data_IF_166898807732
#
_entry.id   IF_166898807732
#
_cell.length_a   1.000
_cell.length_b   1.000
_cell.length_c   1.000
_cell.angle_alpha   90.00
_cell.angle_beta   90.00
_cell.angle_gamma   90.00
#
_symmetry.space_group_name_H-M   'P 1'
#
loop_
_entity.id
_entity.type
_entity.pdbx_description
1 polymer ?
#
# COMPACT_ATOMS: atom_id res chain seq x y z
N UNK A 1 7.18 -0.90 15.60
CA UNK A 1 8.66 -1.84 14.94
C UNK A 1 10.08 -1.17 15.97
N UNK A 2 10.63 -1.87 16.02
CA UNK A 2 12.20 -1.64 16.96
C UNK A 2 13.29 -1.26 16.34
N UNK A 3 14.07 -0.20 15.89
CA UNK A 3 15.25 -0.18 15.10
C UNK A 3 16.08 -0.80 15.57
N UNK A 4 16.84 -1.75 14.60
CA UNK A 4 18.07 -3.09 15.17
C UNK A 4 19.54 -2.17 14.77
N UNK A 5 19.28 -0.92 14.19
CA UNK A 5 20.85 0.00 14.00
C UNK A 5 20.75 1.34 14.80
N UNK A 6 21.88 1.53 15.03
CA UNK A 6 22.34 2.83 16.00
C UNK A 6 23.41 3.76 15.10
N UNK A 7 23.03 4.76 15.07
CA UNK A 7 23.57 5.90 14.55
C UNK A 7 25.55 5.96 15.03
N UNK A 8 26.17 6.10 14.56
CA UNK A 8 27.45 6.22 14.95
C UNK A 8 28.10 7.45 14.73
N UNK A 9 28.38 8.19 15.19
CA UNK A 9 29.26 9.59 14.84
C UNK A 9 30.42 10.21 15.98
N UNK A 10 31.57 10.17 15.67
CA UNK A 10 32.98 10.07 16.29
C UNK A 10 33.95 11.37 16.01
N UNK A 11 33.41 11.81 14.94
CA UNK A 11 34.54 12.48 14.15
C UNK A 11 35.56 11.59 13.53
N UNK A 12 35.42 10.28 13.33
CA UNK A 12 36.42 9.50 12.67
C UNK A 12 35.90 8.71 11.87
N UNK A 13 34.44 8.34 12.29
CA UNK A 13 33.47 7.45 11.66
C UNK A 13 32.32 7.48 11.88
N UNK A 14 31.92 7.87 10.67
CA UNK A 14 30.09 7.93 10.50
C UNK A 14 28.79 6.82 9.88
N UNK A 15 27.64 6.18 10.08
CA UNK A 15 26.98 5.48 9.28
C UNK A 15 26.28 5.29 11.23
N UNK A 16 25.98 3.44 10.04
CA UNK A 16 25.12 2.93 11.37
C UNK A 16 25.77 1.36 11.87
N UNK A 17 25.68 0.80 13.07
CA UNK A 17 26.25 0.17 13.31
C UNK A 17 25.02 -0.78 14.27
N UNK A 18 25.56 -2.48 14.23
CA UNK A 18 24.35 -3.15 14.84
C UNK A 18 24.98 -3.99 15.65
N UNK A 19 24.51 -4.39 17.09
CA UNK A 19 25.43 -6.21 17.08
C UNK A 19 24.71 -7.20 16.75
N UNK A 20 23.44 -7.09 15.62
CA UNK A 20 22.50 -8.33 15.72
C UNK A 20 23.10 -9.24 14.32
N UNK A 21 22.95 -10.43 14.16
CA UNK A 21 23.66 -11.38 13.20
C UNK A 21 23.19 -10.82 11.78
N UNK A 22 23.75 -10.71 10.92
CA UNK A 22 23.89 -10.30 9.99
C UNK A 22 22.37 -10.97 8.71
N UNK A 23 21.92 -12.54 9.41
CA UNK A 23 20.84 -13.19 8.87
C UNK A 23 19.36 -12.24 9.82
N UNK A 24 19.29 -11.74 11.23
CA UNK A 24 18.37 -10.77 11.40
C UNK A 24 18.13 -9.84 10.93
N UNK A 25 19.27 -9.05 10.43
CA UNK A 25 19.27 -7.92 9.97
C UNK A 25 18.87 -8.52 8.13
N UNK A 26 19.26 -8.86 7.73
CA UNK A 26 18.38 -9.49 6.45
C UNK A 26 17.03 -9.80 6.69
N UNK A 27 16.57 -10.48 7.37
CA UNK A 27 15.07 -11.23 7.47
C UNK A 27 14.21 -9.98 7.99
N UNK A 28 14.66 -8.81 8.89
CA UNK A 28 14.75 -7.48 9.25
C UNK A 28 13.97 -6.27 7.92
N UNK A 29 15.38 -6.50 6.74
CA UNK A 29 15.18 -5.88 5.59
C UNK A 29 14.36 -5.96 4.95
N UNK A 30 14.13 -7.65 4.84
CA UNK A 30 12.76 -8.30 3.71
C UNK A 30 11.65 -7.90 4.36
N UNK A 31 11.62 -7.60 5.59
CA UNK A 31 10.23 -7.40 6.37
C UNK A 31 9.88 -5.97 6.14
N UNK A 32 10.51 -5.42 5.76
CA UNK A 32 10.26 -3.63 5.44
C UNK A 32 10.17 -3.43 3.99
N UNK A 33 10.89 -4.15 3.14
CA UNK A 33 10.36 -3.84 1.62
C UNK A 33 9.43 -4.18 1.54
N UNK A 34 8.65 -5.55 1.68
CA UNK A 34 7.69 -6.45 1.54
C UNK A 34 6.90 -5.36 2.21
N UNK A 35 6.68 -4.46 3.01
CA UNK A 35 5.88 -3.95 3.75
C UNK A 35 5.81 -2.32 2.87
N UNK A 36 6.64 -1.80 2.32
CA UNK A 36 6.49 -0.99 1.27
C UNK A 36 6.09 -1.11 0.06
N UNK A 37 6.37 -2.39 -0.12
CA UNK A 37 5.54 -2.99 -1.45
C UNK A 37 3.89 -2.98 -0.87
N UNK A 38 3.44 -3.13 -0.15
CA UNK A 38 2.08 -3.20 0.13
C UNK A 38 1.75 -1.84 0.22
N UNK A 39 1.95 -1.10 0.95
CA UNK A 39 1.67 0.62 1.28
C UNK A 39 1.88 1.35 -0.11
N UNK A 40 2.24 0.80 -1.09
CA UNK A 40 2.18 1.76 -2.15
C UNK A 40 1.20 1.67 -3.17
N UNK A 41 1.29 2.99 -4.37
CA UNK A 41 0.13 3.34 -4.92
C UNK A 41 0.66 2.25 -6.43
N UNK A 42 -0.53 1.12 -6.77
CA UNK A 42 -0.34 0.18 -8.02
C UNK A 42 -0.97 0.96 -8.55
N UNK A 43 -0.24 1.31 -9.80
CA UNK A 43 -1.15 2.13 -11.51
C UNK A 43 -2.11 0.71 -11.68
N UNK A 44 -3.46 1.03 -12.32
CA UNK A 44 -4.17 0.22 -12.99
C UNK A 44 -3.88 -0.39 -14.26
N UNK A 45 -2.91 0.61 -14.71
CA UNK A 45 -1.74 -0.02 -16.04
C UNK A 45 -1.21 -0.99 -15.76
N UNK A 46 -0.35 -0.88 -13.99
CA UNK A 46 0.33 -1.83 -14.11
C UNK A 46 -0.06 -3.45 -13.89
N UNK A 47 -1.44 -2.80 -12.96
CA UNK A 47 -2.22 -4.32 -12.36
C UNK A 47 -3.59 -4.09 -11.83
N UNK A 48 -4.25 -5.03 -11.89
CA UNK A 48 -5.56 -4.60 -11.13
C UNK A 48 -5.46 -5.26 -10.44
N UNK A 49 -6.40 -4.60 -9.55
CA UNK A 49 -7.26 -5.14 -7.57
C UNK A 49 -7.81 -7.04 -8.43
N UNK A 50 -7.35 -7.72 -6.77
CA UNK A 50 -8.27 -8.89 -6.60
C UNK A 50 -9.81 -8.51 -7.08
N UNK A 51 -10.39 -9.36 -7.29
CA UNK A 51 -12.38 -9.08 -7.56
C UNK A 51 -12.79 -9.34 -6.24
N UNK A 52 -13.91 -8.86 -6.31
CA UNK A 52 -14.73 -8.52 -5.00
C UNK A 52 -13.79 -8.00 -3.86
N UNK A 53 -12.65 -7.31 -3.82
CA UNK A 53 -11.66 -6.46 -2.84
C UNK A 53 -11.93 -4.91 -2.80
N UNK A 54 -11.96 -4.62 -1.42
CA UNK A 54 -12.40 -3.56 -0.90
C UNK A 54 -10.75 -2.52 -0.88
N UNK A 55 -10.54 -1.33 -1.54
CA UNK A 55 -9.36 -0.80 -1.77
C UNK A 55 -9.58 0.76 -1.44
N UNK A 56 -8.10 0.94 -1.20
CA UNK A 56 -8.05 2.59 -1.75
C UNK A 56 -7.50 2.90 -3.19
N UNK A 57 -8.22 3.94 -3.32
CA UNK A 57 -8.13 4.08 -5.15
C UNK A 57 -7.98 6.12 -4.77
N UNK A 58 -6.56 6.34 -6.09
CA UNK A 58 -6.88 7.46 -6.26
C UNK A 58 -7.23 7.50 -7.74
N UNK A 59 -7.28 8.95 -8.65
CA UNK A 59 -7.99 9.32 -9.52
C UNK A 59 -7.12 10.36 -10.00
N UNK A 60 -7.77 10.37 -11.39
CA UNK A 60 -6.91 11.06 -12.99
C UNK A 60 -7.66 12.24 -12.85
N UNK A 61 -8.39 12.44 -12.01
CA UNK A 61 -9.36 13.83 -12.23
C UNK A 61 -10.20 14.13 -11.15
N UNK A 62 -9.60 13.61 -9.55
CA UNK A 62 -10.11 14.04 -8.42
C UNK A 62 -9.11 13.86 -7.54
N UNK A 63 -8.67 14.86 -6.43
CA UNK A 63 -7.75 15.29 -5.26
C UNK A 63 -7.85 14.20 -4.12
N UNK A 64 -9.20 13.61 -4.02
CA UNK A 64 -9.15 13.00 -2.74
C UNK A 64 -9.58 11.56 -2.79
N UNK A 65 -8.55 10.76 -2.60
CA UNK A 65 -8.47 9.16 -2.57
C UNK A 65 -9.80 8.70 -1.63
N UNK A 66 -10.26 7.90 -2.21
CA UNK A 66 -11.51 6.81 -1.75
C UNK A 66 -11.65 5.32 -1.90
N UNK A 67 -12.53 4.90 -0.69
CA UNK A 67 -12.46 3.78 -0.27
C UNK A 67 -13.18 2.49 -2.05
N UNK A 68 -12.73 2.40 -2.18
CA UNK A 68 -13.80 1.33 -3.38
C UNK A 68 -13.79 -0.32 -3.35
N UNK A 69 -15.08 -0.46 -4.08
CA UNK A 69 -14.98 -2.10 -4.64
C UNK A 69 -14.40 -2.39 -6.13
N UNK A 70 -13.93 -3.26 -6.20
CA UNK A 70 -13.80 -3.64 -7.56
C UNK A 70 -14.20 -5.09 -7.64
N UNK A 71 -15.19 -4.96 -8.85
CA UNK A 71 -15.62 -6.11 -9.20
C UNK A 71 -15.12 -6.36 -10.58
N UNK A 72 -14.61 -7.87 -11.37
CA UNK A 72 -14.44 -8.30 -12.52
C UNK A 72 -15.66 -9.00 -13.17
N UNK A 73 -15.96 -8.60 -14.29
CA UNK A 73 -16.79 -9.32 -14.81
C UNK A 73 -16.53 -10.05 -16.42
N UNK A 74 -17.29 -10.75 -17.17
CA UNK A 74 -16.86 -11.02 -18.68
C UNK A 74 -16.44 -10.33 -19.27
N UNK A 75 -16.82 -9.02 -19.21
CA UNK A 75 -16.51 -7.53 -20.06
C UNK A 75 -15.29 -6.57 -19.33
N UNK A 76 -15.09 -7.20 -18.00
CA UNK A 76 -13.60 -6.28 -17.10
C UNK A 76 -14.07 -5.93 -15.71
N UNK A 77 -13.02 -5.03 -15.57
CA UNK A 77 -13.07 -4.81 -14.13
C UNK A 77 -13.67 -3.17 -14.22
N UNK A 78 -14.62 -3.23 -13.07
CA UNK A 78 -15.53 -1.84 -12.93
C UNK A 78 -14.68 -1.75 -11.38
N UNK A 79 -15.10 -0.39 -11.24
CA UNK A 79 -15.06 0.36 -9.61
C UNK A 79 -16.09 1.29 -9.08
N UNK A 80 -16.00 0.74 -7.77
CA UNK A 80 -17.66 1.31 -7.43
C UNK A 80 -16.97 2.50 -6.23
N UNK A 81 -17.48 3.25 -5.49
CA UNK A 81 -17.45 3.75 -4.22
C UNK A 81 -18.08 3.16 -3.36
N UNK A 82 -17.21 2.97 -2.42
CA UNK A 82 -18.00 1.93 -1.13
C UNK A 82 -18.63 0.80 -2.18
N UNK A 83 -19.74 0.54 -1.26
CA UNK A 83 -21.24 0.05 -1.57
C UNK A 83 -22.18 0.23 -2.67
N UNK A 84 -21.39 1.79 -3.12
CA UNK A 84 -22.33 2.29 -4.37
C UNK A 84 -22.93 1.06 -5.54
N UNK A 85 -23.87 1.22 -5.76
CA UNK A 85 -24.59 0.05 -7.20
C UNK A 85 -23.85 1.04 -8.51
N UNK A 86 -23.66 2.81 -8.50
CA UNK A 86 -22.99 3.24 -9.75
C UNK A 86 -21.54 3.29 -9.35
N UNK A 87 -20.91 3.49 -10.44
CA UNK A 87 -19.81 3.33 -10.88
C UNK A 87 -19.23 4.41 -10.62
N UNK A 88 -17.64 4.66 -10.18
CA UNK A 88 -17.46 5.97 -10.85
C UNK A 88 -17.08 6.79 -12.26
N UNK A 89 -16.81 6.12 -13.41
CA UNK A 89 -17.26 6.02 -14.36
C UNK A 89 -18.66 7.00 -14.37
N UNK A 90 -20.09 6.07 -14.37
CA UNK A 90 -20.71 6.73 -14.40
C UNK A 90 -21.09 8.62 -13.17
N UNK A 91 -20.55 8.39 -12.59
CA UNK A 91 -19.75 9.98 -11.98
C UNK A 91 -18.99 10.73 -13.29
N UNK A 92 -18.39 10.59 -14.24
CA UNK A 92 -17.53 10.91 -14.35
C UNK A 92 -15.92 11.08 -13.77
N UNK A 93 -15.67 10.44 -12.81
CA UNK A 93 -14.33 10.07 -12.41
C UNK A 93 -14.01 9.20 -12.52
N UNK A 94 -12.52 9.11 -12.74
CA UNK A 94 -11.61 8.01 -13.57
C UNK A 94 -10.49 7.72 -12.80
N UNK A 95 -10.35 6.43 -11.89
CA UNK A 95 -9.47 5.73 -10.96
C UNK A 95 -8.21 5.68 -11.85
N UNK A 96 -6.98 5.69 -11.40
CA UNK A 96 -5.89 5.52 -11.95
C UNK A 96 -4.50 4.87 -11.10
N UNK A 97 -5.17 4.66 -10.10
CA UNK A 97 -3.68 3.95 -9.28
C UNK A 97 -4.80 3.22 -8.02
N UNK A 98 -4.37 2.08 -7.41
CA UNK A 98 -4.92 1.84 -5.94
C UNK A 98 -4.13 1.04 -5.32
N UNK A 99 -4.50 0.92 -3.96
CA UNK A 99 -3.71 0.39 -2.81
C UNK A 99 -4.49 -0.62 -2.05
N UNK A 100 -3.99 -2.14 -1.45
CA UNK A 100 -4.62 -2.47 -0.74
C UNK A 100 -5.23 -1.61 0.87
N UNK A 101 -6.64 -2.15 1.25
CA UNK A 101 -6.68 -0.62 2.50
C UNK A 101 -6.30 -1.06 3.83
N UNK A 102 -5.17 -0.41 4.36
CA UNK A 102 -4.78 -0.63 5.75
C UNK A 102 -5.43 -1.50 6.67
N UNK A 103 -4.68 -2.76 7.70
CA UNK A 103 -5.33 -3.44 8.49
C UNK A 103 -5.90 -2.65 9.28
N UNK A 104 -7.33 -3.34 9.86
CA UNK A 104 -8.35 -2.17 11.06
C UNK A 104 -7.16 -2.28 12.12
N UNK A 105 -7.43 -0.79 12.77
CA UNK A 105 -6.12 -0.99 14.27
C UNK A 105 -6.63 -1.93 14.91
N UNK A 106 -5.69 -1.90 15.71
CA UNK A 106 -5.86 -3.31 17.06
C UNK A 106 -5.26 -2.37 18.34
N UNK A 107 -6.17 -1.93 19.32
CA UNK A 107 -4.90 -1.57 20.76
C UNK A 107 -4.13 -2.81 21.09
N UNK A 108 -3.42 -2.67 21.26
CA UNK A 108 -2.37 -3.97 22.27
C UNK A 108 -2.82 -3.45 23.78
N UNK A 109 -3.21 -5.13 23.93
CA UNK A 109 -3.92 -5.03 25.27
C UNK A 109 -2.57 -5.27 26.26
#
# INVERSE_FOLDING_TARGET
>A
MERLTHKRENGIKRGYWSPNKKQELVDRLAMYEDREEKDRWIPISERLPEDESYILVSFENATMPDIARYEENDEGGTFYPGDDEKSYSSYGIFVNAWMPLPEPYKEEQ
#
